data_IF_569451154211
#
_entry.id   IF_569451154211
#
_cell.length_a   1.000
_cell.length_b   1.000
_cell.length_c   1.000
_cell.angle_alpha   90.00
_cell.angle_beta   90.00
_cell.angle_gamma   90.00
#
_symmetry.space_group_name_H-M   'P 1'
#
loop_
_entity.id
_entity.type
_entity.pdbx_description
1 polymer ?
#
# COMPACT_ATOMS: atom_id res chain seq x y z
N UNK A 1 9.11 24.61 -7.78
CA UNK A 1 10.50 24.59 -7.99
C UNK A 1 10.05 23.49 -8.91
N UNK A 2 11.18 23.32 -10.09
CA UNK A 2 11.29 22.51 -11.03
C UNK A 2 12.42 21.89 -11.39
N UNK A 3 12.56 20.63 -11.53
CA UNK A 3 13.60 19.48 -11.54
C UNK A 3 13.74 18.93 -12.93
N UNK A 4 14.70 18.81 -13.56
CA UNK A 4 14.85 18.34 -15.11
C UNK A 4 15.77 16.94 -14.64
N UNK A 5 15.52 15.87 -14.92
CA UNK A 5 15.62 14.23 -14.98
C UNK A 5 15.98 13.71 -15.91
N UNK A 6 16.41 12.69 -16.17
CA UNK A 6 16.73 12.10 -17.38
C UNK A 6 15.87 11.09 -17.60
N UNK A 7 15.07 10.89 -19.18
CA UNK A 7 14.23 9.79 -19.20
C UNK A 7 14.72 8.66 -18.78
N UNK A 8 16.09 8.13 -19.18
CA UNK A 8 17.15 6.97 -18.94
C UNK A 8 17.29 6.70 -17.75
N UNK A 9 17.40 7.75 -16.00
CA UNK A 9 17.44 7.55 -14.88
C UNK A 9 16.05 7.50 -14.59
N UNK A 10 14.88 7.29 -15.04
CA UNK A 10 13.56 7.27 -14.95
C UNK A 10 13.13 5.47 -14.94
N UNK A 11 13.69 5.33 -16.35
CA UNK A 11 13.53 4.05 -16.83
C UNK A 11 14.04 3.07 -15.91
N UNK A 12 15.45 3.09 -15.45
CA UNK A 12 15.87 2.57 -13.92
C UNK A 12 15.38 2.35 -12.96
N UNK A 13 14.93 4.09 -12.37
CA UNK A 13 13.58 4.15 -10.89
C UNK A 13 12.64 2.95 -11.51
N UNK A 14 12.10 3.28 -12.66
CA UNK A 14 10.79 2.13 -13.24
C UNK A 14 10.71 0.57 -12.52
N UNK A 15 11.77 -0.13 -13.22
CA UNK A 15 12.28 -1.19 -13.23
C UNK A 15 12.86 -1.52 -12.16
N UNK A 16 13.90 -0.60 -11.42
CA UNK A 16 13.49 -0.97 -9.73
C UNK A 16 12.35 -1.13 -8.71
N UNK A 17 11.52 -0.36 -9.14
CA UNK A 17 10.02 -0.17 -8.56
C UNK A 17 9.56 -1.36 -9.07
N UNK A 18 8.90 -1.94 -9.90
CA UNK A 18 8.25 -2.91 -10.49
C UNK A 18 8.98 -3.92 -10.03
N UNK A 19 10.31 -4.05 -9.99
CA UNK A 19 11.33 -5.82 -9.39
C UNK A 19 10.93 -5.39 -8.08
N UNK A 20 11.09 -4.56 -7.16
CA UNK A 20 11.17 -4.44 -5.73
C UNK A 20 9.85 -4.54 -5.02
N UNK A 21 8.16 -3.92 -5.26
CA UNK A 21 7.21 -3.84 -5.17
C UNK A 21 6.12 -5.06 -5.89
N UNK A 22 6.32 -5.08 -7.27
CA UNK A 22 5.38 -5.51 -8.29
C UNK A 22 4.38 -4.68 -9.07
N UNK A 23 4.00 -5.19 -9.87
CA UNK A 23 3.23 -3.87 -10.94
C UNK A 23 2.40 -3.28 -10.49
N UNK A 24 1.57 -4.43 -9.59
CA UNK A 24 0.17 -3.47 -8.89
C UNK A 24 0.35 -1.88 -8.14
N UNK A 25 1.80 -2.30 -7.33
CA UNK A 25 1.58 -1.44 -5.83
C UNK A 25 2.98 -0.17 -6.41
N UNK A 26 3.55 -0.83 -7.82
CA UNK A 26 4.35 0.37 -8.28
C UNK A 26 3.41 1.30 -9.57
N UNK A 27 2.38 0.48 -10.17
CA UNK A 27 1.53 1.65 -10.75
C UNK A 27 0.59 2.69 -9.95
N UNK A 28 0.18 1.59 -8.68
CA UNK A 28 -0.43 2.61 -7.50
C UNK A 28 0.21 3.73 -7.31
N UNK A 29 1.51 3.39 -6.84
CA UNK A 29 2.47 4.65 -6.44
C UNK A 29 2.70 5.55 -7.75
N UNK A 30 2.75 5.31 -8.74
CA UNK A 30 3.32 6.21 -9.78
C UNK A 30 1.85 7.03 -10.40
N UNK A 31 0.78 6.83 -10.26
CA UNK A 31 -0.64 7.07 -10.68
C UNK A 31 -0.92 8.11 -9.47
N UNK A 32 -0.40 7.76 -7.92
CA UNK A 32 -0.29 8.61 -6.97
C UNK A 32 0.42 10.06 -7.20
N UNK A 33 1.44 9.67 -7.29
CA UNK A 33 2.49 10.65 -7.85
C UNK A 33 1.84 11.62 -9.22
N UNK A 34 1.79 11.43 -10.17
CA UNK A 34 0.63 11.73 -11.40
C UNK A 34 -0.70 12.37 -10.67
N UNK A 35 -1.07 12.15 -9.93
CA UNK A 35 -2.63 12.83 -9.28
C UNK A 35 -1.96 14.15 -8.34
N UNK A 36 -1.33 13.84 -7.43
CA UNK A 36 -0.16 14.89 -6.91
C UNK A 36 0.56 16.37 -7.69
N UNK A 37 1.10 15.70 -8.43
CA UNK A 37 1.47 16.76 -9.33
C UNK A 37 0.16 17.41 -10.48
N UNK A 38 -0.90 16.54 -10.61
CA UNK A 38 -2.07 16.87 -11.43
C UNK A 38 -2.80 18.46 -10.61
N UNK A 39 -2.71 17.81 -9.20
CA UNK A 39 -3.25 19.08 -8.22
C UNK A 39 -2.66 20.08 -8.45
N UNK A 40 -1.45 20.48 -8.45
CA UNK A 40 -0.53 21.63 -7.92
C UNK A 40 -0.60 21.97 -9.67
N UNK A 41 -0.57 21.33 -10.59
CA UNK A 41 -0.35 22.07 -11.76
C UNK A 41 -1.70 22.84 -11.72
N UNK A 42 -3.08 22.22 -11.57
CA UNK A 42 -4.24 22.84 -11.54
C UNK A 42 -4.50 24.02 -10.88
N UNK A 43 -3.88 24.42 -9.39
CA UNK A 43 -3.53 25.27 -8.71
C UNK A 43 -2.59 26.39 -9.35
N UNK A 44 -1.84 26.03 -10.42
CA UNK A 44 -0.40 27.18 -10.93
C UNK A 44 -1.70 27.19 -12.03
N UNK A 45 -2.63 26.83 -12.87
CA UNK A 45 -3.06 26.72 -14.31
C UNK A 45 -4.40 28.33 -13.58
N UNK A 46 -4.78 28.41 -12.76
CA UNK A 46 -5.65 29.04 -12.13
C UNK A 46 -5.04 30.53 -12.00
N UNK A 47 -3.81 30.66 -11.36
CA UNK A 47 -3.30 31.69 -11.01
C UNK A 47 -2.94 32.12 -12.39
N UNK A 48 -2.19 31.45 -13.31
CA UNK A 48 -1.60 32.40 -14.48
C UNK A 48 -2.93 32.84 -15.42
N UNK A 49 -4.30 32.15 -15.39
CA UNK A 49 -4.77 32.60 -16.47
C UNK A 49 -6.61 32.69 -15.82
N UNK A 50 -6.74 33.78 -14.74
CA UNK A 50 -7.60 33.44 -14.01
C UNK A 50 -9.19 34.07 -14.64
N UNK A 51 -8.89 34.52 -15.64
CA UNK A 51 -10.13 34.79 -16.94
C UNK A 51 -10.28 34.44 -18.08
N UNK A 52 -9.44 33.39 -17.86
CA UNK A 52 -9.78 32.60 -19.66
C UNK A 52 -11.00 31.69 -19.37
N UNK A 53 -11.83 31.05 -20.58
CA UNK A 53 -12.68 30.85 -20.55
C UNK A 53 -12.57 29.32 -19.97
N UNK A 54 -13.47 28.84 -19.79
CA UNK A 54 -13.44 27.39 -19.07
C UNK A 54 -12.43 25.97 -19.94
N UNK A 55 -12.88 26.30 -21.20
CA UNK A 55 -12.46 25.50 -22.34
C UNK A 55 -10.50 25.57 -22.05
N UNK A 56 -10.13 27.01 -22.29
CA UNK A 56 -8.75 27.31 -21.91
C UNK A 56 -8.45 27.34 -21.24
N UNK A 57 -8.98 27.15 -19.91
CA UNK A 57 -8.46 26.78 -18.41
C UNK A 57 -8.30 25.45 -18.50
N UNK A 58 -9.39 24.40 -19.14
CA UNK A 58 -9.32 22.70 -18.72
C UNK A 58 -8.06 22.44 -19.76
N UNK A 59 -7.90 23.11 -21.09
CA UNK A 59 -6.74 22.86 -21.44
C UNK A 59 -5.09 23.48 -21.78
N UNK A 60 -4.90 24.06 -20.42
CA UNK A 60 -3.87 24.49 -19.25
C UNK A 60 -2.87 23.37 -18.87
N UNK A 61 -3.80 22.39 -18.57
CA UNK A 61 -3.56 20.69 -18.12
C UNK A 61 -2.49 20.34 -19.01
N UNK A 62 -3.02 19.93 -20.41
CA UNK A 62 -2.54 19.04 -21.91
C UNK A 62 -1.24 19.80 -22.38
N UNK A 63 -1.20 21.22 -21.82
CA UNK A 63 -0.75 22.13 -22.70
C UNK A 63 0.94 22.27 -21.50
N UNK A 64 0.71 21.67 -19.95
CA UNK A 64 1.78 21.72 -19.16
C UNK A 64 2.15 20.51 -18.88
N UNK A 65 1.24 19.24 -19.12
CA UNK A 65 1.90 18.25 -19.67
C UNK A 65 2.92 17.94 -21.34
N UNK A 66 2.70 18.88 -22.01
CA UNK A 66 3.62 18.62 -23.43
C UNK A 66 4.70 20.50 -23.13
N UNK A 67 4.01 20.87 -21.99
CA UNK A 67 5.65 21.71 -21.70
C UNK A 67 6.91 21.17 -20.74
N UNK A 68 6.31 19.91 -20.24
CA UNK A 68 7.12 19.36 -19.44
C UNK A 68 7.83 18.35 -19.82
N UNK A 69 7.42 18.29 -20.80
CA UNK A 69 8.19 16.92 -22.21
C UNK A 69 7.58 15.76 -21.73
N UNK A 70 6.47 15.55 -21.23
CA UNK A 70 5.82 14.46 -20.87
C UNK A 70 5.44 13.49 -21.95
N UNK A 71 4.30 14.05 -22.44
CA UNK A 71 3.56 13.61 -24.00
C UNK A 71 2.98 14.69 -24.81
N UNK A 72 2.96 14.69 -26.12
CA UNK A 72 1.89 15.11 -26.82
C UNK A 72 0.45 15.02 -26.99
N UNK A 73 -0.07 15.69 -26.24
CA UNK A 73 -1.44 15.69 -26.44
C UNK A 73 -1.93 16.09 -27.77
N UNK A 74 -3.02 15.24 -27.99
CA UNK A 74 -4.41 16.33 -28.94
C UNK A 74 -5.43 15.45 -28.44
N UNK A 75 -6.67 16.44 -28.08
CA UNK A 75 -7.58 16.17 -27.82
C UNK A 75 -8.68 15.87 -29.59
N UNK A 76 -9.26 14.70 -29.51
CA UNK A 76 -10.34 14.66 -30.12
C UNK A 76 -11.72 14.49 -29.93
N UNK A 77 -11.92 14.53 -28.84
CA UNK A 77 -13.49 15.03 -28.16
C UNK A 77 -13.42 15.91 -27.24
N UNK A 78 -14.35 16.69 -26.81
CA UNK A 78 -14.03 17.61 -25.76
C UNK A 78 -15.45 18.07 -25.19
N UNK A 79 -16.21 17.87 -24.49
CA UNK A 79 -17.48 18.13 -24.59
C UNK A 79 -17.42 18.30 -22.35
N UNK A 80 -17.34 19.34 -22.52
CA UNK A 80 -17.55 20.38 -20.83
C UNK A 80 -18.36 21.26 -20.65
N UNK A 81 -19.08 21.11 -19.31
CA UNK A 81 -20.00 21.82 -19.32
C UNK A 81 -19.95 22.13 -17.61
N UNK A 82 -19.08 22.98 -17.00
CA UNK A 82 -18.81 23.09 -15.36
C UNK A 82 -20.08 23.47 -14.75
N UNK A 83 -21.20 24.07 -15.12
CA UNK A 83 -22.44 24.30 -14.80
C UNK A 83 -23.02 23.22 -14.40
N UNK A 84 -23.14 22.64 -15.43
CA UNK A 84 -23.76 21.42 -15.35
C UNK A 84 -23.53 19.89 -15.00
N UNK A 85 -22.13 20.39 -14.93
CA UNK A 85 -21.16 19.07 -14.60
C UNK A 85 -20.99 18.70 -15.37
N UNK A 86 -21.28 18.60 -16.79
CA UNK A 86 -20.89 17.46 -17.91
C UNK A 86 -19.26 17.47 -17.79
N UNK A 87 -18.90 16.27 -18.44
CA UNK A 87 -17.85 16.23 -18.74
C UNK A 87 -17.22 14.89 -19.54
N UNK A 88 -17.03 14.77 -20.85
CA UNK A 88 -16.80 14.29 -21.53
C UNK A 88 -15.18 14.37 -22.31
N UNK A 89 -14.63 13.34 -22.43
CA UNK A 89 -12.93 14.11 -23.08
C UNK A 89 -12.38 12.42 -23.52
N UNK A 90 -12.01 12.76 -24.89
CA UNK A 90 -11.21 11.78 -25.45
C UNK A 90 -9.88 12.34 -26.23
N UNK A 91 -8.72 12.58 -25.78
CA UNK A 91 -7.43 12.54 -26.26
C UNK A 91 -6.48 10.92 -26.43
N UNK A 92 -5.84 11.06 -27.72
CA UNK A 92 -4.42 10.57 -28.16
C UNK A 92 -3.33 11.43 -27.26
N UNK A 93 -2.52 10.38 -26.88
CA UNK A 93 -1.34 10.63 -26.32
C UNK A 93 -0.41 10.02 -27.08
N UNK A 94 0.60 11.34 -27.64
CA UNK A 94 1.83 11.28 -28.84
C UNK A 94 2.68 11.15 -27.96
N UNK A 95 3.56 10.12 -28.00
CA UNK A 95 5.27 10.56 -27.90
C UNK A 95 4.99 10.62 -26.46
N UNK A 96 4.25 9.21 -25.40
CA UNK A 96 4.88 9.30 -24.12
C UNK A 96 5.99 8.72 -23.82
N UNK A 97 6.48 9.58 -22.47
CA UNK A 97 7.79 9.38 -22.06
C UNK A 97 7.81 7.38 -21.22
N UNK A 98 6.57 7.20 -20.83
CA UNK A 98 5.84 6.33 -20.30
C UNK A 98 6.37 4.77 -21.05
N UNK A 99 5.69 5.26 -22.27
CA UNK A 99 5.72 4.31 -23.53
C UNK A 99 7.28 4.11 -23.57
N UNK A 100 8.30 4.93 -23.98
CA UNK A 100 9.46 5.21 -24.36
C UNK A 100 10.41 3.98 -23.23
N UNK A 101 10.04 4.45 -22.01
CA UNK A 101 10.51 3.42 -21.13
C UNK A 101 10.09 2.18 -21.09
N UNK A 102 8.88 1.54 -21.51
CA UNK A 102 8.46 0.67 -21.25
C UNK A 102 9.05 -0.17 -22.40
N UNK A 103 9.06 0.33 -24.05
CA UNK A 103 9.50 0.07 -24.97
C UNK A 103 11.61 -0.18 -24.76
N UNK A 104 12.21 0.25 -24.12
CA UNK A 104 13.26 0.17 -23.50
C UNK A 104 13.74 -0.73 -22.43
N UNK A 105 12.81 -1.04 -21.78
CA UNK A 105 13.54 -1.46 -20.49
C UNK A 105 12.76 -2.56 -19.43
N UNK A 106 11.37 -2.53 -20.39
CA UNK A 106 10.31 -3.61 -19.54
C UNK A 106 9.77 -4.63 -20.36
N UNK A 107 10.02 -3.91 -21.53
CA UNK A 107 9.35 -5.03 -22.97
C UNK A 107 7.75 -4.35 -23.05
N UNK A 108 7.21 -5.53 -23.89
CA UNK A 108 5.83 -5.43 -24.13
C UNK A 108 5.38 -5.58 -22.75
N UNK A 109 3.90 -4.60 -22.41
CA UNK A 109 3.16 -4.89 -21.16
C UNK A 109 1.88 -5.42 -21.51
N UNK A 110 1.26 -6.19 -20.66
CA UNK A 110 -0.16 -6.76 -20.95
C UNK A 110 -1.05 -5.57 -20.72
N UNK A 111 -0.87 -4.39 -19.40
CA UNK A 111 -1.77 -3.39 -19.06
C UNK A 111 -1.40 -2.09 -19.68
N UNK A 112 -1.90 -1.46 -19.74
CA UNK A 112 -1.66 -0.23 -19.93
C UNK A 112 -0.55 0.41 -19.12
N UNK A 113 0.48 1.59 -20.05
CA UNK A 113 1.29 1.71 -19.10
C UNK A 113 1.71 3.46 -18.45
N UNK A 114 0.89 4.02 -18.86
CA UNK A 114 0.91 5.54 -18.69
C UNK A 114 0.21 6.16 -17.71
N UNK A 115 0.82 5.64 -16.39
CA UNK A 115 0.43 5.66 -15.12
C UNK A 115 0.77 7.28 -14.33
N UNK A 116 1.75 7.56 -14.26
CA UNK A 116 1.87 9.03 -13.78
C UNK A 116 0.97 10.34 -14.91
N UNK A 117 0.86 9.67 -15.79
CA UNK A 117 -0.16 11.01 -16.97
C UNK A 117 -1.57 10.53 -16.72
N UNK A 118 -1.77 9.25 -16.44
CA UNK A 118 -3.35 9.59 -16.27
C UNK A 118 -3.56 9.90 -14.30
N UNK A 119 -2.84 9.21 -13.92
CA UNK A 119 -3.12 10.04 -12.47
C UNK A 119 -2.94 11.71 -12.47
N UNK A 120 -1.99 11.85 -13.17
CA UNK A 120 -2.46 13.58 -13.52
C UNK A 120 -3.57 14.00 -14.08
N UNK A 121 -3.93 13.45 -15.22
CA UNK A 121 -5.07 13.86 -16.18
C UNK A 121 -6.80 13.69 -15.09
N UNK A 122 -6.68 12.36 -14.43
CA UNK A 122 -7.75 12.38 -13.39
C UNK A 122 -7.45 13.76 -12.44
N UNK A 123 -6.58 14.05 -11.44
CA UNK A 123 -6.42 15.25 -10.61
C UNK A 123 -6.31 16.22 -10.96
N UNK A 124 -6.07 16.70 -12.01
CA UNK A 124 -6.01 18.17 -12.77
C UNK A 124 -7.48 18.33 -13.08
N UNK A 125 -8.06 17.49 -14.15
CA UNK A 125 -9.67 17.45 -14.23
C UNK A 125 -10.63 17.27 -13.00
N UNK A 126 -9.97 16.61 -12.12
CA UNK A 126 -11.10 16.67 -11.12
C UNK A 126 -11.34 17.91 -10.10
N UNK A 127 -9.89 18.24 -10.27
CA UNK A 127 -9.21 19.74 -9.63
C UNK A 127 -10.77 21.28 -10.29
N UNK A 128 -10.11 20.60 -11.42
CA UNK A 128 -10.84 21.50 -12.82
C UNK A 128 -12.72 22.36 -12.52
N UNK A 129 -12.81 20.67 -12.82
CA UNK A 129 -14.62 20.64 -12.34
C UNK A 129 -15.01 20.39 -11.06
N UNK A 130 -14.15 20.68 -10.37
CA UNK A 130 -15.07 20.51 -8.57
C UNK A 130 -15.52 18.83 -8.38
N UNK A 131 -15.56 18.32 -9.33
CA UNK A 131 -16.02 16.77 -8.65
C UNK A 131 -15.08 15.69 -9.21
N UNK A 132 -15.33 14.16 -8.87
CA UNK A 132 -14.09 13.63 -9.37
C UNK A 132 -14.51 12.52 -10.70
N UNK A 133 -13.27 13.40 -11.63
CA UNK A 133 -13.33 12.66 -12.76
C UNK A 133 -12.29 11.56 -13.01
N UNK A 134 -12.51 10.27 -13.62
CA UNK A 134 -11.67 9.14 -13.57
C UNK A 134 -11.28 8.99 -15.77
N UNK A 135 -9.82 9.02 -15.90
CA UNK A 135 -9.83 8.73 -16.77
C UNK A 135 -9.15 7.22 -16.88
N UNK A 136 -9.61 6.35 -18.09
CA UNK A 136 -8.79 5.22 -18.47
C UNK A 136 -8.10 5.35 -19.91
N UNK A 137 -7.50 4.55 -19.73
CA UNK A 137 -6.35 4.67 -20.93
C UNK A 137 -7.09 2.96 -22.15
N UNK A 138 -7.34 3.12 -22.81
CA UNK A 138 -8.91 2.68 -23.46
C UNK A 138 -7.67 1.95 -24.78
N UNK A 139 -6.46 2.48 -25.06
CA UNK A 139 -5.43 2.34 -26.06
C UNK A 139 -4.36 2.85 -25.25
N UNK A 140 -2.99 1.35 -25.19
CA UNK A 140 -1.69 1.93 -25.20
C UNK A 140 -0.87 1.28 -26.25
N UNK A 141 0.12 1.84 -26.34
CA UNK A 141 1.65 1.55 -27.29
C UNK A 141 2.21 0.83 -26.43
N UNK A 142 2.41 0.92 -25.42
CA UNK A 142 2.98 -0.08 -24.23
C UNK A 142 2.69 -1.86 -24.68
N UNK A 143 1.55 -1.53 -24.62
CA UNK A 143 0.65 -2.74 -25.13
C UNK A 143 0.82 -3.77 -26.47
N UNK A 144 1.38 -2.77 -27.61
CA UNK A 144 1.63 -3.50 -29.02
C UNK A 144 -0.03 -1.87 -29.56
N UNK A 145 -0.62 -1.69 -28.94
CA UNK A 145 -1.32 -0.75 -29.41
C UNK A 145 -0.98 0.48 -30.73
N UNK A 146 -1.52 0.75 -31.76
CA UNK A 146 -1.08 1.42 -32.30
C UNK A 146 -1.03 3.13 -31.83
N UNK A 147 -2.04 3.06 -31.11
CA UNK A 147 -1.96 4.69 -30.28
C UNK A 147 -2.30 4.37 -29.20
N UNK A 148 -1.46 5.35 -28.37
CA UNK A 148 -1.97 5.59 -26.30
C UNK A 148 -3.36 6.63 -26.86
N UNK A 149 -4.44 5.72 -26.51
CA UNK A 149 -5.86 6.69 -26.27
C UNK A 149 -6.38 6.27 -24.72
N UNK A 150 -6.92 8.12 -24.43
CA UNK A 150 -7.60 8.16 -23.30
C UNK A 150 -9.37 8.10 -23.30
N UNK A 151 -9.94 8.14 -22.40
CA UNK A 151 -11.12 8.45 -22.05
C UNK A 151 -11.66 9.47 -21.04
N UNK A 152 -12.14 10.43 -20.37
CA UNK A 152 -12.13 10.95 -19.31
C UNK A 152 -13.91 10.82 -18.60
N UNK A 153 -14.34 10.71 -18.02
CA UNK A 153 -15.78 10.88 -17.98
C UNK A 153 -15.45 10.92 -16.00
N UNK A 154 -16.95 11.41 -15.25
CA UNK A 154 -17.49 11.31 -14.13
C UNK A 154 -17.35 10.06 -13.89
N UNK A 155 -16.65 9.91 -12.25
CA UNK A 155 -16.62 8.82 -11.66
C UNK A 155 -17.90 8.21 -11.58
N UNK A 156 -18.98 8.34 -11.59
CA UNK A 156 -20.61 8.14 -11.70
C UNK A 156 -20.68 7.53 -12.83
N UNK A 157 -20.35 7.59 -13.76
CA UNK A 157 -20.54 7.26 -15.22
C UNK A 157 -19.97 5.83 -15.41
N UNK A 158 -18.73 5.43 -14.80
CA UNK A 158 -18.27 4.46 -14.94
C UNK A 158 -19.23 2.51 -14.32
N UNK A 159 -18.81 1.81 -14.95
CA UNK A 159 -19.56 0.72 -14.31
C UNK A 159 -18.31 -0.06 -13.06
N UNK A 160 -17.12 0.41 -13.04
CA UNK A 160 -16.43 -0.45 -12.96
C UNK A 160 -14.98 0.99 -11.97
N UNK A 161 -15.58 1.14 -11.09
CA UNK A 161 -14.43 2.54 -10.26
C UNK A 161 -14.03 1.70 -9.29
N UNK A 162 -14.12 0.49 -8.84
CA UNK A 162 -13.64 0.21 -7.37
C UNK A 162 -12.44 -0.22 -7.25
N UNK A 163 -11.87 -0.91 -8.63
CA UNK A 163 -10.75 -1.53 -9.23
C UNK A 163 -9.93 -0.40 -8.92
N UNK A 164 -10.43 0.61 -9.82
CA UNK A 164 -9.17 2.21 -10.02
C UNK A 164 -9.27 2.38 -8.71
N UNK A 165 -10.12 3.22 -7.65
CA UNK A 165 -10.06 3.44 -6.53
C UNK A 165 -9.38 2.75 -5.84
N UNK A 166 -8.60 1.39 -6.13
CA UNK A 166 -7.89 0.59 -4.97
C UNK A 166 -6.07 1.18 -5.32
N UNK A 167 -6.17 1.81 -6.57
CA UNK A 167 -4.70 2.50 -6.83
C UNK A 167 -4.60 3.70 -6.12
N UNK A 168 -5.49 4.56 -5.35
CA UNK A 168 -5.67 5.77 -4.92
C UNK A 168 -5.21 5.72 -3.77
N UNK A 169 -5.16 4.38 -3.12
CA UNK A 169 -5.41 3.81 -1.59
C UNK A 169 -3.83 3.74 -1.31
N UNK A 170 -3.63 4.70 -0.33
CA UNK A 170 -1.59 4.16 0.43
C UNK A 170 -2.09 3.04 1.09
N UNK A 171 -1.55 1.86 0.70
CA UNK A 171 -1.20 0.65 1.52
C UNK A 171 0.31 0.47 1.77
N UNK A 172 0.38 0.49 3.25
CA UNK A 172 1.84 1.07 3.63
C UNK A 172 2.21 -0.84 3.37
N UNK A 173 3.28 -0.90 2.77
CA UNK A 173 3.44 -2.53 2.68
C UNK A 173 4.62 -3.04 3.80
N UNK A 174 4.82 -1.46 4.43
CA UNK A 174 6.06 -1.98 5.80
C UNK A 174 5.12 -2.32 6.59
N UNK A 175 4.46 -2.04 6.76
CA UNK A 175 3.23 -2.15 8.24
C UNK A 175 2.82 -3.82 8.00
N UNK A 176 2.45 -4.07 6.50
CA UNK A 176 2.33 -5.46 6.54
C UNK A 176 2.87 -6.36 6.62
N UNK A 177 4.33 -6.02 6.71
CA UNK A 177 5.70 -6.52 6.40
C UNK A 177 5.91 -6.76 7.89
N UNK A 178 6.06 -5.86 8.53
CA UNK A 178 6.11 -6.05 10.47
C UNK A 178 5.17 -6.72 10.84
N UNK A 179 3.86 -6.83 10.48
CA UNK A 179 2.22 -7.76 11.02
C UNK A 179 2.52 -9.03 10.85
N UNK A 180 3.01 -9.25 9.18
CA UNK A 180 3.32 -10.59 9.06
C UNK A 180 4.45 -10.78 10.01
N UNK A 181 5.28 -10.46 10.23
CA UNK A 181 6.29 -11.10 10.85
C UNK A 181 6.30 -11.24 12.37
N UNK A 182 5.28 -9.97 12.94
CA UNK A 182 5.12 -10.28 14.11
C UNK A 182 4.12 -11.88 14.66
N UNK A 183 3.47 -11.70 13.60
CA UNK A 183 2.30 -13.10 13.28
C UNK A 183 2.94 -14.30 13.14
N UNK A 184 4.31 -14.65 12.16
CA UNK A 184 5.58 -15.50 11.90
C UNK A 184 5.66 -16.16 13.42
N UNK A 185 6.28 -14.79 14.35
CA UNK A 185 7.09 -14.78 15.33
C UNK A 185 6.18 -15.20 16.24
N UNK A 186 4.78 -14.91 16.81
CA UNK A 186 4.42 -15.46 17.47
C UNK A 186 3.90 -17.00 17.43
N UNK A 187 3.57 -17.67 16.14
CA UNK A 187 3.21 -18.94 15.58
C UNK A 187 4.47 -19.63 15.79
N UNK A 188 5.55 -18.79 15.60
CA UNK A 188 6.54 -20.09 16.25
C UNK A 188 7.28 -20.35 17.34
N UNK A 189 6.98 -19.33 17.90
CA UNK A 189 7.25 -19.18 19.43
C UNK A 189 5.90 -19.87 20.01
N UNK A 190 4.61 -19.76 19.76
CA UNK A 190 3.49 -20.67 20.25
C UNK A 190 4.17 -22.35 20.21
N UNK A 191 4.97 -22.51 18.67
CA UNK A 191 4.95 -24.27 18.97
C UNK A 191 6.19 -24.56 20.43
N UNK A 192 7.05 -23.81 20.31
CA UNK A 192 8.24 -23.95 21.15
C UNK A 192 8.10 -23.81 22.66
N UNK A 193 6.60 -23.28 22.90
CA UNK A 193 5.89 -22.78 24.38
C UNK A 193 5.70 -23.78 24.81
N UNK A 194 5.34 -24.89 24.33
CA UNK A 194 5.45 -26.43 24.96
C UNK A 194 6.65 -26.87 25.90
N UNK A 195 7.66 -26.07 25.94
CA UNK A 195 8.59 -26.46 27.12
C UNK A 195 9.10 -25.13 28.16
N UNK A 196 8.19 -23.84 27.71
CA UNK A 196 9.32 -22.52 28.11
C UNK A 196 8.45 -22.14 28.88
N UNK A 197 6.72 -21.75 29.14
CA UNK A 197 6.22 -20.79 29.84
C UNK A 197 4.85 -21.05 30.94
N UNK A 198 5.29 -22.25 32.05
CA UNK A 198 4.56 -22.54 32.85
C UNK A 198 4.34 -21.44 34.03
N UNK A 199 4.34 -20.28 34.22
CA UNK A 199 4.42 -19.25 34.93
C UNK A 199 3.77 -17.97 34.73
N UNK A 200 2.77 -17.49 35.65
CA UNK A 200 2.51 -16.40 35.00
C UNK A 200 2.78 -15.32 35.36
N UNK A 201 2.74 -14.08 35.03
CA UNK A 201 2.59 -12.35 35.21
C UNK A 201 2.47 -12.16 36.38
N UNK A 202 2.25 -12.69 37.56
CA UNK A 202 1.34 -12.39 38.74
C UNK A 202 2.64 -11.33 39.31
N UNK A 203 1.79 -9.94 39.74
CA UNK A 203 2.38 -9.12 41.01
C UNK A 203 1.78 -8.74 42.02
N UNK A 204 0.51 -9.67 42.22
CA UNK A 204 -0.09 -9.69 43.75
C UNK A 204 0.85 -10.29 44.85
N UNK A 205 0.76 -9.68 46.09
CA UNK A 205 1.22 -10.25 47.23
C UNK A 205 0.70 -11.44 47.52
N UNK A 206 -0.22 -12.26 47.25
CA UNK A 206 -0.41 -13.64 47.45
C UNK A 206 -0.05 -14.38 46.38
N UNK A 207 0.27 -14.03 45.05
CA UNK A 207 1.10 -14.72 44.26
C UNK A 207 2.30 -15.13 44.48
N UNK A 208 3.23 -13.89 45.53
CA UNK A 208 4.27 -13.86 45.50
C UNK A 208 4.63 -14.40 46.62
N UNK A 209 3.72 -15.18 47.80
CA UNK A 209 3.65 -16.23 48.60
C UNK A 209 3.90 -16.72 48.20
N UNK A 210 2.89 -17.55 46.58
CA UNK A 210 2.94 -18.55 46.53
C UNK A 210 4.41 -19.39 45.52
N UNK A 211 4.72 -18.01 45.01
CA UNK A 211 6.45 -18.46 44.58
C UNK A 211 7.18 -18.87 45.29
N UNK A 212 7.31 -17.67 46.09
CA UNK A 212 7.97 -18.01 47.17
C UNK A 212 8.34 -19.53 47.96
N UNK A 213 6.29 -19.89 47.90
CA UNK A 213 6.85 -21.29 48.53
C UNK A 213 7.03 -22.34 47.43
N UNK A 214 7.00 -21.65 46.20
CA UNK A 214 7.34 -22.79 45.38
C UNK A 214 9.12 -22.58 45.08
N UNK A 215 9.69 -21.50 45.67
CA UNK A 215 11.33 -21.51 45.05
C UNK A 215 12.01 -22.53 46.56
N UNK A 216 11.47 -22.73 47.59
CA UNK A 216 11.66 -23.24 48.35
C UNK A 216 11.23 -24.48 48.57
N UNK A 217 10.34 -25.72 47.90
CA UNK A 217 9.79 -26.62 48.01
C UNK A 217 10.77 -27.41 46.68
N UNK A 218 11.00 -26.30 45.85
CA UNK A 218 11.96 -27.20 44.49
C UNK A 218 13.62 -27.35 44.95
N UNK A 219 14.18 -26.74 46.29
CA UNK A 219 15.47 -26.96 46.66
C UNK A 219 15.56 -28.51 47.59
N UNK A 220 14.50 -28.48 48.22
CA UNK A 220 14.16 -30.15 48.61
C UNK A 220 13.52 -30.78 48.30
N UNK A 221 14.43 -32.25 48.47
CA UNK A 221 13.50 -34.25 47.72
C UNK A 221 12.36 -34.14 48.53
N UNK A 222 11.59 -33.19 49.22
CA UNK A 222 10.47 -33.35 50.20
C UNK A 222 9.27 -33.42 48.71
N UNK A 223 8.13 -34.51 49.31
CA UNK A 223 6.66 -34.44 48.00
C UNK A 223 5.97 -33.24 48.88
N UNK A 224 5.26 -32.53 47.92
CA UNK A 224 4.57 -31.20 48.02
C UNK A 224 3.36 -31.23 47.35
N UNK A 225 2.27 -31.15 48.30
CA UNK A 225 0.68 -31.11 48.34
C UNK A 225 -0.12 -29.86 47.96
N UNK A 226 -0.34 -29.68 46.50
CA UNK A 226 -0.88 -28.76 45.85
C UNK A 226 -2.32 -28.69 46.02
N UNK A 227 -2.88 -27.89 46.98
CA UNK A 227 -3.87 -27.89 47.73
C UNK A 227 -4.39 -26.45 46.59
N UNK A 228 -5.87 -26.64 45.84
CA UNK A 228 -6.37 -25.52 45.64
C UNK A 228 -7.61 -25.91 43.87
N UNK A 229 -8.46 -24.92 43.85
CA UNK A 229 -9.67 -25.53 43.15
C UNK A 229 -9.69 -25.72 41.73
N UNK A 230 -10.82 -26.86 41.39
CA UNK A 230 -10.62 -27.27 39.72
C UNK A 230 -9.94 -26.03 39.27
N UNK A 231 -8.94 -26.47 37.91
CA UNK A 231 -9.11 -25.25 37.05
C UNK A 231 -8.00 -24.36 37.30
N UNK A 232 -7.24 -24.13 38.80
CA UNK A 232 -6.46 -23.25 39.23
C UNK A 232 -4.97 -23.74 38.19
N UNK A 233 -5.11 -24.42 37.69
CA UNK A 233 -3.60 -24.87 36.68
C UNK A 233 -2.64 -25.51 38.19
N UNK A 234 -3.01 -26.46 38.91
CA UNK A 234 -2.01 -27.11 39.54
C UNK A 234 -0.99 -27.69 38.77
N UNK A 235 -1.38 -28.73 37.67
CA UNK A 235 -0.36 -29.57 36.68
C UNK A 235 0.84 -27.84 36.29
N UNK A 236 0.69 -27.00 35.81
CA UNK A 236 1.40 -25.95 35.29
C UNK A 236 2.66 -25.64 36.65
N UNK A 237 1.98 -25.42 37.76
CA UNK A 237 2.40 -25.17 39.15
C UNK A 237 3.24 -26.10 39.37
N UNK A 238 3.10 -27.54 39.25
CA UNK A 238 4.20 -28.70 39.66
C UNK A 238 5.29 -28.69 38.62
N UNK A 239 5.24 -28.66 37.45
CA UNK A 239 6.01 -28.27 36.22
C UNK A 239 7.11 -27.07 36.64
N UNK A 240 6.00 -26.17 37.00
CA UNK A 240 7.33 -25.06 37.81
C UNK A 240 8.00 -25.18 39.10
N UNK A 241 7.58 -26.27 40.03
CA UNK A 241 8.71 -26.48 40.96
C UNK A 241 9.73 -27.66 40.48
N UNK A 242 9.87 -28.60 39.15
CA UNK A 242 10.59 -29.20 38.53
C UNK A 242 11.43 -28.64 37.69
N UNK A 243 11.06 -27.60 37.12
CA UNK A 243 12.05 -26.83 36.37
C UNK A 243 13.03 -26.26 37.50
N UNK A 244 12.36 -25.61 38.47
CA UNK A 244 12.98 -24.91 39.87
C UNK A 244 13.67 -26.01 40.31
N UNK A 245 13.65 -27.27 40.34
CA UNK A 245 14.63 -27.76 41.24
C UNK A 245 15.86 -28.65 41.08
N UNK A 246 16.61 -29.56 41.85
CA UNK A 246 17.99 -29.85 41.03
C UNK A 246 17.49 -30.83 39.61
N UNK A 247 16.50 -31.22 39.76
CA UNK A 247 16.42 -32.55 38.59
C UNK A 247 15.46 -31.96 37.43
N UNK A 248 15.40 -30.62 37.61
CA UNK A 248 15.04 -29.91 36.60
C UNK A 248 15.26 -30.70 34.73
N UNK A 249 16.14 -30.83 34.61
CA UNK A 249 16.94 -32.08 33.37
C UNK A 249 16.26 -33.64 33.11
N UNK A 250 15.22 -33.56 34.09
CA UNK A 250 14.77 -35.37 34.15
C UNK A 250 13.78 -35.05 33.60
N UNK A 251 13.27 -36.10 33.38
CA UNK A 251 11.84 -36.50 33.26
C UNK A 251 10.90 -36.15 33.95
N UNK A 252 9.82 -35.22 33.59
CA UNK A 252 8.48 -34.72 34.69
C UNK A 252 6.95 -35.35 33.94
N UNK A 253 6.81 -36.92 34.48
CA UNK A 253 5.46 -37.48 34.01
C UNK A 253 4.29 -36.64 34.84
N UNK A 254 3.53 -36.52 34.74
CA UNK A 254 2.42 -36.17 34.87
C UNK A 254 0.83 -36.98 34.84
N UNK A 255 0.26 -37.33 36.09
CA UNK A 255 -0.73 -38.31 35.64
C UNK A 255 -1.99 -38.20 36.56
N UNK A 256 -3.50 -38.27 36.00
CA UNK A 256 -4.28 -37.67 36.29
C UNK A 256 -5.68 -38.70 37.13
#
# INVERSE_FOLDING_TARGET
RMLLVQVSAMANFRREMISTLGIERAKGFFLRMGSQSGLKDAELAWKLRPNASEYDMFLAGPQLHSLKGLVKVRPTEVDIDKECGRFYVEMEWIDSFEVEICQTELGQMQDPVCWTLLGYACAYSSAFMGREIIFKEVSCRGCGGDKCRVIGKPAEEWDDVASFKQHFKNDPIIEELYELQSQLVSLRTNLDKQEGQYYGIGQTPAYQTVRNMMDKAAQGKVSVLLLGETGVGKEVIARSVHLRSKRAAEPFVALN
#
